data_IF_043956764894
#
_entry.id   IF_043956764894
#
_cell.length_a   1.000
_cell.length_b   1.000
_cell.length_c   1.000
_cell.angle_alpha   90.00
_cell.angle_beta   90.00
_cell.angle_gamma   90.00
#
_symmetry.space_group_name_H-M   'P 1'
#
loop_
_entity.id
_entity.type
_entity.pdbx_description
1 polymer ?
#
# COMPACT_ATOMS: atom_id res chain seq x y z
N UNK A 1 14.13 20.39 -12.68
CA UNK A 1 13.28 19.86 -11.22
C UNK A 1 13.29 18.39 -10.53
N UNK A 2 14.05 17.30 -11.40
CA UNK A 2 13.96 15.89 -10.84
C UNK A 2 14.82 15.90 -9.59
N UNK A 3 15.37 16.36 -9.09
CA UNK A 3 15.96 15.75 -7.48
C UNK A 3 15.20 16.35 -6.41
N UNK A 4 14.43 17.60 -6.83
CA UNK A 4 13.52 17.93 -5.54
C UNK A 4 11.88 17.17 -5.57
N UNK A 5 11.72 16.70 -7.05
CA UNK A 5 10.43 15.71 -6.67
C UNK A 5 10.81 14.26 -6.20
N UNK A 6 12.52 13.92 -6.40
CA UNK A 6 12.88 12.77 -5.85
C UNK A 6 13.02 13.32 -4.07
N UNK A 7 13.42 13.88 -3.60
CA UNK A 7 13.21 14.86 -1.83
C UNK A 7 12.26 14.10 -1.83
N UNK A 8 10.78 15.00 -2.17
CA UNK A 8 9.41 14.41 -1.99
C UNK A 8 9.19 13.62 -1.70
N UNK A 9 9.40 12.58 -2.62
CA UNK A 9 9.30 11.40 -2.63
C UNK A 9 9.43 10.27 -1.69
N UNK A 10 10.76 10.68 -1.44
CA UNK A 10 11.90 9.97 -0.56
C UNK A 10 11.18 10.21 1.45
N UNK A 11 11.05 11.30 1.20
CA UNK A 11 10.43 12.07 2.63
C UNK A 11 9.09 11.11 2.69
N UNK A 12 7.96 11.16 1.72
CA UNK A 12 6.97 10.72 1.83
C UNK A 12 6.94 9.34 1.97
N UNK A 13 8.02 8.13 1.86
CA UNK A 13 8.40 6.86 1.69
C UNK A 13 8.69 6.76 3.13
N UNK A 14 9.50 7.11 3.52
CA UNK A 14 9.90 7.54 4.86
C UNK A 14 9.10 7.88 6.65
N UNK A 15 8.14 8.73 5.73
CA UNK A 15 7.19 9.41 6.75
C UNK A 15 6.29 9.87 6.41
N UNK A 16 5.17 8.67 5.80
CA UNK A 16 3.43 8.93 5.17
C UNK A 16 2.81 9.06 6.35
N UNK A 17 2.26 10.37 5.79
CA UNK A 17 0.83 11.00 6.78
C UNK A 17 -0.30 9.72 7.51
N UNK A 18 -0.26 8.97 6.78
CA UNK A 18 -1.61 7.44 6.89
C UNK A 18 -0.31 6.58 7.05
N UNK A 19 -0.03 5.03 7.88
CA UNK A 19 0.73 4.26 7.91
C UNK A 19 -0.21 3.18 7.16
N UNK A 20 -1.59 3.02 6.67
CA UNK A 20 -2.44 2.56 5.70
C UNK A 20 -3.34 3.07 5.14
N UNK A 21 -3.84 2.83 3.93
CA UNK A 21 -4.76 2.88 2.79
C UNK A 21 -6.12 2.68 3.49
N UNK A 22 -6.78 4.04 3.36
CA UNK A 22 -7.99 4.17 3.55
C UNK A 22 -8.84 2.61 3.42
N UNK A 23 -9.61 2.07 4.29
CA UNK A 23 -9.58 0.24 4.13
C UNK A 23 -10.59 0.21 2.56
N UNK A 24 -10.23 -0.77 1.93
CA UNK A 24 -11.38 -1.33 0.88
C UNK A 24 -12.55 -2.44 1.30
N UNK A 25 -13.58 -2.31 0.74
CA UNK A 25 -14.74 -3.83 0.96
C UNK A 25 -14.62 -3.90 -0.17
N UNK A 26 -14.08 -5.76 -0.38
CA UNK A 26 -14.54 -6.54 -1.60
C UNK A 26 -15.86 -6.12 -1.72
N UNK A 27 -16.31 -5.75 -3.12
CA UNK A 27 -17.70 -5.90 -3.22
C UNK A 27 -18.65 -7.11 -4.11
N UNK A 28 -17.26 -8.23 -4.13
CA UNK A 28 -17.77 -9.77 -5.08
C UNK A 28 -16.65 -10.50 -3.59
N UNK A 29 -17.42 -12.01 -4.15
CA UNK A 29 -16.61 -12.91 -4.02
C UNK A 29 -15.22 -12.64 -4.99
N UNK A 30 -14.00 -12.88 -4.46
CA UNK A 30 -12.52 -12.93 -5.16
C UNK A 30 -11.45 -14.39 -5.06
N UNK A 31 -10.89 -14.85 -5.88
CA UNK A 31 -9.73 -15.76 -5.83
C UNK A 31 -8.57 -15.28 -5.77
N UNK A 32 -7.90 -14.53 -4.70
CA UNK A 32 -6.88 -13.72 -4.96
C UNK A 32 -5.50 -14.66 -4.37
N UNK A 33 -4.46 -14.55 -5.07
CA UNK A 33 -3.15 -15.30 -4.49
C UNK A 33 -3.40 -16.95 -3.97
N UNK A 34 -4.72 -17.45 -4.27
CA UNK A 34 -4.92 -18.28 -3.83
C UNK A 34 -5.94 -18.92 -3.05
N UNK A 35 -5.90 -17.09 -2.30
CA UNK A 35 -7.10 -17.44 -0.89
C UNK A 35 -8.65 -16.90 -1.66
N UNK A 36 -9.86 -17.49 -1.32
CA UNK A 36 -10.88 -17.01 -1.21
C UNK A 36 -11.31 -16.10 -0.46
N UNK A 37 -11.70 -14.83 -0.83
CA UNK A 37 -12.16 -13.84 -0.15
C UNK A 37 -13.74 -13.70 -0.57
N UNK A 38 -14.88 -13.75 0.34
CA UNK A 38 -15.73 -13.20 0.31
C UNK A 38 -15.91 -11.88 0.28
N UNK A 39 -17.08 -11.35 -0.58
CA UNK A 39 -18.08 -10.49 -0.24
C UNK A 39 -17.72 -9.39 0.91
N UNK A 40 -18.15 -8.03 0.94
CA UNK A 40 -17.88 -7.51 2.17
C UNK A 40 -17.03 -7.31 3.03
N UNK A 41 -15.71 -8.43 2.76
CA UNK A 41 -14.35 -8.14 3.60
C UNK A 41 -13.85 -6.85 3.11
N UNK A 42 -13.43 -6.37 4.35
CA UNK A 42 -12.64 -5.44 5.28
C UNK A 42 -11.03 -5.74 4.43
N UNK A 43 -10.31 -4.98 3.05
CA UNK A 43 -8.98 -4.86 3.06
C UNK A 43 -8.85 -3.88 3.42
N UNK A 44 -7.35 -4.34 4.75
CA UNK A 44 -6.49 -3.12 4.43
C UNK A 44 -5.00 -3.14 4.02
N UNK A 45 -4.39 -2.06 3.32
CA UNK A 45 -3.12 -1.76 2.75
C UNK A 45 -2.20 -1.41 3.39
N UNK A 46 -1.33 -2.48 4.41
CA UNK A 46 0.06 -1.57 5.11
C UNK A 46 0.78 -1.04 3.98
N UNK A 47 0.65 0.06 3.69
CA UNK A 47 1.72 0.86 3.31
C UNK A 47 3.36 1.18 3.96
N UNK A 48 2.97 1.63 5.19
CA UNK A 48 4.23 1.92 6.00
C UNK A 48 5.13 0.51 5.99
N UNK A 49 4.89 -0.83 5.51
CA UNK A 49 5.99 -1.75 5.01
C UNK A 49 5.89 -1.92 3.76
N UNK A 50 5.38 -1.63 3.15
CA UNK A 50 5.69 -1.81 1.49
C UNK A 50 6.53 -0.96 1.07
N UNK A 51 6.38 0.30 1.34
CA UNK A 51 7.66 1.53 1.20
C UNK A 51 8.64 1.49 1.97
N UNK A 52 8.97 0.59 3.07
CA UNK A 52 10.36 0.13 3.78
C UNK A 52 10.75 -1.15 3.54
N UNK A 53 10.46 -2.19 2.47
CA UNK A 53 10.46 -3.24 1.95
C UNK A 53 11.82 -2.87 1.28
N UNK A 54 12.98 -3.51 1.38
CA UNK A 54 14.10 -3.99 0.63
C UNK A 54 14.18 -4.34 -0.88
N UNK A 55 13.15 -5.00 -1.07
CA UNK A 55 12.83 -5.64 -1.95
C UNK A 55 12.02 -4.64 -3.33
N UNK A 56 11.28 -3.71 -3.05
CA UNK A 56 10.48 -3.21 -3.39
C UNK A 56 11.30 -1.84 -4.37
N UNK A 57 12.55 -1.56 -3.50
CA UNK A 57 13.89 -0.57 -3.71
C UNK A 57 13.82 -0.96 -5.32
N UNK A 58 13.84 -1.27 -6.14
CA UNK A 58 14.94 -1.38 -7.33
C UNK A 58 13.92 -1.27 -8.19
#
# INVERSE_FOLDING_TARGET
MHYLKAVIKEALRLYPSVPSLIPRISSQDVKTNGYHIKANTQGIVNVWNIGREPKSIV
#
